data_IF_620275213799
#
_entry.id   IF_620275213799
#
_cell.length_a   1.000
_cell.length_b   1.000
_cell.length_c   1.000
_cell.angle_alpha   90.00
_cell.angle_beta   90.00
_cell.angle_gamma   90.00
#
_symmetry.space_group_name_H-M   'P 1'
#
loop_
_entity.id
_entity.type
_entity.pdbx_description
1 polymer ?
#
# COMPACT_ATOMS: atom_id res chain seq x y z
N UNK A 1 -5.45 -5.47 -21.94
CA UNK A 1 -3.80 -4.94 -21.22
C UNK A 1 -4.04 -5.77 -20.07
N UNK A 2 -2.40 -5.45 -19.98
CA UNK A 2 -1.57 -6.64 -18.81
C UNK A 2 -2.10 -6.03 -17.46
N UNK A 3 -2.47 -6.86 -16.24
CA UNK A 3 -2.85 -6.61 -15.09
C UNK A 3 -1.57 -6.05 -14.38
N UNK A 4 -1.61 -4.96 -13.70
CA UNK A 4 -0.47 -4.17 -12.25
C UNK A 4 -0.80 -4.53 -11.46
N UNK A 5 -0.33 -5.86 -10.33
CA UNK A 5 0.04 -5.91 -9.13
C UNK A 5 0.22 -5.04 -8.04
N UNK A 6 -0.36 -5.10 -7.24
CA UNK A 6 -0.24 -4.18 -6.39
C UNK A 6 1.03 -4.09 -5.61
N UNK A 7 1.78 -5.02 -5.51
CA UNK A 7 3.25 -5.43 -4.75
C UNK A 7 4.23 -5.30 -5.75
N UNK A 8 4.10 -4.92 -6.84
CA UNK A 8 4.50 -3.94 -7.70
C UNK A 8 4.72 -2.42 -8.11
N UNK A 9 3.51 -1.84 -7.30
CA UNK A 9 3.34 -0.26 -7.39
C UNK A 9 4.05 -0.01 -5.81
N UNK A 10 4.39 -0.81 -5.01
CA UNK A 10 4.78 -0.70 -3.67
C UNK A 10 6.25 -0.65 -3.82
N UNK A 11 6.69 -1.99 -4.24
CA UNK A 11 8.44 -2.31 -4.27
C UNK A 11 8.84 -2.51 -3.06
N UNK A 12 9.80 -3.21 -3.24
CA UNK A 12 10.78 -3.33 -1.49
C UNK A 12 11.44 -1.62 -1.82
N UNK A 13 10.84 -1.04 -1.18
CA UNK A 13 11.52 0.50 -1.38
C UNK A 13 10.69 1.08 -0.58
N UNK A 14 11.14 2.17 -0.01
CA UNK A 14 10.30 3.73 0.66
C UNK A 14 9.37 4.47 -0.35
N UNK A 15 9.80 4.44 -1.55
CA UNK A 15 8.89 4.97 -2.67
C UNK A 15 8.69 3.98 -4.02
N UNK A 16 7.33 4.52 -4.62
CA UNK A 16 6.87 3.43 -5.73
C UNK A 16 8.07 3.51 -6.74
N UNK A 17 8.44 2.24 -7.43
CA UNK A 17 9.33 2.34 -8.24
C UNK A 17 8.18 2.86 -9.80
N UNK A 18 7.28 2.71 -9.86
CA UNK A 18 6.36 3.11 -10.59
C UNK A 18 5.53 4.44 -10.44
N UNK A 19 6.43 5.80 -9.41
CA UNK A 19 5.86 6.99 -8.97
C UNK A 19 5.80 7.79 -10.43
N UNK A 20 4.33 8.54 -10.52
CA UNK A 20 4.33 9.17 -11.44
C UNK A 20 3.77 8.74 -12.57
N UNK A 21 4.06 7.28 -12.98
CA UNK A 21 2.92 6.07 -13.87
C UNK A 21 1.77 5.75 -14.10
N UNK A 22 1.31 5.80 -15.35
CA UNK A 22 -0.09 5.46 -15.08
C UNK A 22 0.12 3.67 -15.31
N UNK A 23 -0.61 3.60 -14.14
CA UNK A 23 -0.93 2.00 -14.13
C UNK A 23 -2.21 1.16 -14.88
N UNK A 24 -2.79 -0.09 -14.94
CA UNK A 24 -3.75 -0.13 -15.68
C UNK A 24 -3.93 -1.74 -14.55
N UNK A 25 -5.99 -2.00 -14.84
CA UNK A 25 -5.71 -3.05 -14.22
C UNK A 25 -5.48 -3.17 -13.04
N UNK A 26 -5.46 -2.40 -12.08
CA UNK A 26 -5.41 -2.84 -10.96
C UNK A 26 -6.50 -3.29 -10.06
N UNK A 27 -6.33 -4.43 -9.50
CA UNK A 27 -7.54 -4.61 -8.23
C UNK A 27 -7.13 -5.72 -7.42
N UNK A 28 -8.53 -5.55 -6.50
CA UNK A 28 -8.45 -6.18 -5.27
C UNK A 28 -9.92 -6.02 -4.08
N UNK A 29 -9.70 -6.30 -3.16
CA UNK A 29 -10.86 -6.37 -2.05
C UNK A 29 -10.45 -4.96 -1.16
N UNK A 30 -12.11 -4.07 -1.32
CA UNK A 30 -12.11 -3.18 -0.32
C UNK A 30 -11.82 -3.37 1.17
N UNK A 31 -10.96 -3.00 1.90
CA UNK A 31 -10.49 -3.24 3.59
C UNK A 31 -10.56 -2.18 4.59
N UNK A 32 -10.76 -0.74 3.62
CA UNK A 32 -10.99 0.03 4.65
C UNK A 32 -11.72 1.36 4.12
N UNK A 33 -12.25 2.14 4.25
CA UNK A 33 -12.91 3.41 3.82
C UNK A 33 -12.74 4.57 4.38
N UNK A 34 -12.03 6.12 3.83
CA UNK A 34 -11.81 7.56 3.95
C UNK A 34 -12.68 7.99 3.36
N UNK A 35 -13.04 9.67 4.13
CA UNK A 35 -13.79 10.19 3.15
C UNK A 35 -12.71 10.52 1.64
N UNK A 36 -11.57 10.44 1.69
CA UNK A 36 -11.00 11.11 0.67
C UNK A 36 -10.75 9.53 -0.26
N UNK A 37 -11.39 8.71 0.14
CA UNK A 37 -10.55 7.26 -0.84
C UNK A 37 -10.77 6.06 -0.35
N UNK A 38 -10.24 5.04 -0.40
CA UNK A 38 -10.40 3.50 0.44
C UNK A 38 -9.09 2.78 0.21
N UNK A 39 -8.88 1.78 0.90
CA UNK A 39 -7.73 0.62 1.21
C UNK A 39 -8.56 -0.40 0.23
N UNK A 40 -7.32 -0.88 -0.69
CA UNK A 40 -7.56 -1.79 -1.75
C UNK A 40 -6.41 -2.66 -1.25
N UNK A 41 -6.50 -4.12 -1.11
CA UNK A 41 -5.82 -5.04 -0.62
C UNK A 41 -5.83 -6.70 -1.72
N UNK A 42 -4.63 -6.94 -2.40
CA UNK A 42 -4.96 -7.87 -3.74
C UNK A 42 -5.43 -8.98 -2.92
N UNK A 43 -5.58 -10.06 -4.03
CA UNK A 43 -6.50 -11.35 -3.75
C UNK A 43 -5.10 -12.47 -4.17
N UNK A 44 -3.97 -11.55 -5.24
CA UNK A 44 -3.25 -12.30 -5.53
C UNK A 44 -1.55 -12.21 -4.86
N UNK A 45 -1.82 -12.47 -3.98
CA UNK A 45 -0.83 -11.80 -2.92
C UNK A 45 0.61 -12.28 -3.60
N UNK A 46 2.03 -12.15 -3.91
CA UNK A 46 3.26 -12.09 -4.15
C UNK A 46 3.97 -13.27 -3.16
N UNK A 47 3.75 -13.36 -1.84
CA UNK A 47 4.67 -14.09 -0.66
C UNK A 47 5.81 -13.60 -0.35
N UNK A 48 6.29 -12.08 -0.56
CA UNK A 48 6.63 -11.06 -0.35
C UNK A 48 6.85 -10.58 0.54
N UNK A 49 7.05 -10.40 1.67
CA UNK A 49 7.41 -9.93 2.79
C UNK A 49 7.54 -8.20 2.62
N UNK A 50 8.65 -7.85 2.42
CA UNK A 50 9.59 -6.86 1.57
C UNK A 50 8.18 -5.63 0.53
N UNK A 51 7.86 -6.59 0.00
CA UNK A 51 6.16 -5.87 -0.60
C UNK A 51 4.84 -5.84 0.10
N UNK A 52 4.52 -4.84 0.20
CA UNK A 52 2.65 -4.76 0.24
C UNK A 52 2.16 -5.08 -0.18
N UNK A 53 1.18 -5.70 -0.45
CA UNK A 53 -0.36 -5.94 -1.25
C UNK A 53 -1.21 -5.17 -1.12
N UNK A 54 -1.58 -4.44 -0.34
CA UNK A 54 -2.56 -2.98 0.10
C UNK A 54 -1.75 -1.74 -0.29
N UNK A 55 -2.52 -0.89 -0.82
CA UNK A 55 -2.82 0.55 -1.57
C UNK A 55 -4.29 0.99 -1.07
N UNK A 56 -3.69 2.63 -1.13
CA UNK A 56 -4.46 3.58 -0.70
C UNK A 56 -5.38 4.13 -2.11
N UNK A 57 -6.76 3.86 -2.51
CA UNK A 57 -7.24 4.43 -3.73
C UNK A 57 -7.33 6.27 -2.98
N UNK A 58 -6.51 7.25 -3.74
CA UNK A 58 -7.23 8.49 -3.49
C UNK A 58 -8.38 8.71 -5.01
N UNK A 59 -9.04 9.08 -4.20
CA UNK A 59 -10.42 9.66 -5.23
C UNK A 59 -11.24 10.56 -4.48
N UNK A 60 -11.65 11.86 -5.35
CA UNK A 60 -12.69 12.61 -5.18
C UNK A 60 -14.16 12.21 -4.45
N UNK A 61 -13.99 10.94 -4.84
CA UNK A 61 -15.80 10.82 -4.48
C UNK A 61 -15.72 9.08 -4.28
N UNK A 62 -16.22 8.23 -3.19
CA UNK A 62 -15.90 6.77 -3.36
C UNK A 62 -17.09 6.12 -3.46
N UNK A 63 -18.34 7.02 -4.05
CA UNK A 63 -19.74 6.54 -4.68
C UNK A 63 -20.12 5.91 -3.23
N UNK A 64 -20.59 4.29 -4.39
CA UNK A 64 -21.10 3.36 -3.33
C UNK A 64 -20.30 2.05 -3.09
N UNK A 65 -19.28 2.53 -2.84
CA UNK A 65 -18.24 1.61 -2.48
C UNK A 65 -18.32 1.16 -0.94
N UNK A 66 -18.07 -0.67 -0.44
CA UNK A 66 -18.21 -0.93 0.81
C UNK A 66 -17.06 -1.70 0.98
N UNK A 67 -16.89 -1.76 2.14
CA UNK A 67 -14.98 -2.33 2.82
C UNK A 67 -16.00 -4.42 2.07
N UNK A 68 -15.27 -4.90 1.88
CA UNK A 68 -15.55 -6.31 0.75
C UNK A 68 -16.37 -6.15 -0.57
N UNK A 69 -16.60 -5.00 -1.12
CA UNK A 69 -16.21 -4.45 -2.26
C UNK A 69 -15.09 -5.08 -2.97
N UNK A 70 -14.72 -5.89 -4.24
CA UNK A 70 -13.86 -5.85 -4.82
C UNK A 70 -14.28 -5.00 -6.33
N UNK A 71 -13.09 -4.49 -6.40
CA UNK A 71 -12.71 -3.16 -7.00
C UNK A 71 -11.78 -2.78 -8.25
N UNK A 72 -12.44 -3.30 -9.40
CA UNK A 72 -11.59 -2.51 -10.88
C UNK A 72 -10.97 -1.51 -10.61
N UNK A 73 -9.44 -0.76 -10.89
CA UNK A 73 -9.08 1.17 -11.07
C UNK A 73 -8.42 0.03 -12.62
N UNK A 74 -9.66 0.70 -13.43
CA UNK A 74 -8.94 0.47 -14.98
C UNK A 74 -7.83 1.05 -15.50
N UNK A 75 -7.62 2.54 -14.94
CA UNK A 75 -6.54 3.24 -14.92
C UNK A 75 -6.12 4.41 -13.76
N UNK A 76 -5.24 4.29 -13.40
CA UNK A 76 -4.66 5.75 -12.39
C UNK A 76 -3.59 6.01 -12.28
N UNK A 77 -3.30 7.42 -11.58
CA UNK A 77 -1.95 7.28 -11.44
C UNK A 77 -1.13 7.20 -10.44
N UNK A 78 0.19 6.96 -9.99
CA UNK A 78 0.82 5.92 -8.98
C UNK A 78 1.11 7.66 -8.57
N UNK A 79 0.87 7.95 -7.36
CA UNK A 79 1.32 9.25 -6.48
C UNK A 79 2.22 8.75 -5.02
N UNK A 80 3.18 9.40 -4.69
CA UNK A 80 3.56 9.83 -3.72
C UNK A 80 2.98 10.58 -2.59
N UNK A 81 1.99 10.09 -1.59
CA UNK A 81 1.61 11.48 -0.75
C UNK A 81 2.17 11.91 0.90
N UNK A 82 2.85 13.13 0.99
CA UNK A 82 3.41 13.27 2.48
C UNK A 82 2.05 13.73 3.34
N UNK A 83 1.70 12.79 4.51
CA UNK A 83 0.62 13.22 5.47
C UNK A 83 1.18 14.37 6.49
N UNK A 84 2.43 14.66 6.41
CA UNK A 84 3.07 16.13 7.28
C UNK A 84 3.38 16.84 6.12
N UNK A 85 3.20 17.09 4.47
CA UNK A 85 2.69 17.91 4.17
C UNK A 85 4.05 18.27 3.10
N UNK A 86 3.97 19.13 1.74
CA UNK A 86 5.25 18.72 0.84
C UNK A 86 6.77 19.17 1.26
N UNK A 87 7.50 18.39 1.47
CA UNK A 87 8.74 19.25 2.29
C UNK A 87 9.11 19.10 3.48
N UNK A 88 8.28 18.64 4.19
CA UNK A 88 8.32 17.72 5.54
C UNK A 88 8.82 16.77 5.49
N UNK A 89 9.68 16.27 6.93
CA UNK A 89 10.50 14.99 7.18
C UNK A 89 9.50 14.11 7.25
N UNK A 90 8.72 13.02 6.73
CA UNK A 90 8.28 11.99 6.97
C UNK A 90 8.03 11.06 5.34
N UNK A 91 7.90 9.94 6.19
CA UNK A 91 7.60 9.38 5.15
C UNK A 91 6.62 9.73 4.49
N UNK A 92 6.54 9.56 2.88
CA UNK A 92 5.64 9.39 1.67
C UNK A 92 4.55 8.54 1.96
N UNK A 93 3.46 8.44 1.49
CA UNK A 93 2.26 7.07 1.10
C UNK A 93 2.36 6.70 -0.06
N UNK A 94 2.62 5.57 -0.36
CA UNK A 94 1.96 4.90 -1.88
C UNK A 94 0.29 4.67 -2.53
N UNK A 95 0.14 5.80 -3.15
CA UNK A 95 -1.55 5.95 -3.42
C UNK A 95 -1.72 5.78 -5.19
N UNK A 96 -2.78 5.30 -5.32
CA UNK A 96 -3.27 5.42 -6.80
C UNK A 96 -4.35 6.19 -6.90
N UNK A 97 -3.80 7.28 -7.83
CA UNK A 97 -5.42 8.66 -7.79
C UNK A 97 -6.23 8.10 -8.96
N UNK A 98 -7.17 7.96 -9.20
CA UNK A 98 -8.11 7.55 -9.75
C UNK A 98 -9.57 8.44 -9.72
N UNK A 99 -9.95 8.64 -11.05
CA UNK A 99 -11.26 9.39 -10.99
C UNK A 99 -12.57 8.52 -11.41
N UNK A 100 -12.09 7.61 -11.32
CA UNK A 100 -13.34 6.11 -12.25
C UNK A 100 -12.89 4.36 -11.70
N UNK A 101 -13.50 3.82 -11.48
CA UNK A 101 -13.89 3.04 -10.68
C UNK A 101 -14.58 1.49 -11.08
N UNK A 102 -15.05 0.65 -10.99
CA UNK A 102 -16.00 -0.32 -11.32
C UNK A 102 -15.75 -1.25 -10.33
N UNK A 103 -16.95 -1.62 -9.76
CA UNK A 103 -17.50 -2.66 -8.61
C UNK A 103 -17.72 -3.95 -9.00
N UNK A 104 -16.54 -4.84 -9.32
CA UNK A 104 -16.70 -6.16 -10.01
C UNK A 104 -18.10 -7.15 -9.61
N UNK A 105 -17.89 -7.17 -7.55
CA UNK A 105 -18.83 -7.83 -7.10
C UNK A 105 -18.41 -7.09 -5.12
N UNK A 106 -19.68 -7.86 -4.52
CA UNK A 106 -19.81 -7.12 -3.24
C UNK A 106 -19.76 -8.01 -2.73
N UNK A 107 -19.89 -8.03 -1.33
CA UNK A 107 -19.38 -8.80 0.02
C UNK A 107 -18.94 -9.93 0.03
N UNK A 108 -17.63 -9.83 -0.16
CA UNK A 108 -16.63 -10.93 -0.50
C UNK A 108 -15.85 -11.30 1.30
N UNK A 109 -15.17 -11.96 1.50
CA UNK A 109 -14.36 -11.99 2.70
C UNK A 109 -13.55 -11.30 2.15
N UNK A 110 -13.00 -10.54 3.67
CA UNK A 110 -11.83 -9.68 3.34
C UNK A 110 -10.83 -10.43 3.28
N UNK A 111 -9.63 -10.35 3.09
CA UNK A 111 -8.21 -10.90 3.45
C UNK A 111 -7.88 -11.23 4.77
N UNK A 112 -6.82 -12.66 4.98
CA UNK A 112 -7.00 -12.50 6.38
C UNK A 112 -5.95 -11.52 6.60
N UNK A 113 -5.89 -10.63 8.11
CA UNK A 113 -5.10 -9.94 7.96
C UNK A 113 -3.89 -10.28 8.78
N UNK A 114 -2.44 -9.61 8.43
CA UNK A 114 -1.09 -10.29 9.06
C UNK A 114 -1.08 -9.90 10.46
N UNK A 115 -0.86 -10.37 11.63
CA UNK A 115 -0.88 -10.43 12.59
C UNK A 115 0.60 -9.97 12.84
N UNK A 116 0.37 -8.85 13.75
CA UNK A 116 2.13 -8.46 13.85
C UNK A 116 2.25 -8.58 15.83
N UNK A 117 3.25 -9.07 15.88
CA UNK A 117 4.26 -9.57 17.16
C UNK A 117 3.99 -11.01 17.41
N UNK A 118 3.82 -11.01 18.73
CA UNK A 118 3.78 -12.62 18.69
C UNK A 118 2.66 -13.87 18.02
N UNK A 119 2.98 -14.67 17.58
CA UNK A 119 2.85 -15.61 16.83
C UNK A 119 2.31 -15.37 15.11
N UNK A 120 2.48 -13.69 14.80
CA UNK A 120 2.55 -13.29 13.41
C UNK A 120 4.16 -12.23 13.29
N UNK A 121 3.96 -11.69 12.08
CA UNK A 121 5.42 -10.97 11.79
C UNK A 121 6.34 -10.14 13.16
N UNK A 122 7.37 -10.36 13.72
CA UNK A 122 8.32 -9.72 14.61
C UNK A 122 8.38 -8.26 14.23
N UNK A 123 7.98 -7.73 14.86
CA UNK A 123 8.70 -6.00 14.85
C UNK A 123 10.10 -6.11 15.31
N UNK A 124 10.59 -5.47 14.67
CA UNK A 124 11.78 -4.86 14.56
C UNK A 124 12.02 -3.31 15.54
N UNK A 125 11.46 -3.71 16.37
CA UNK A 125 11.36 -2.28 17.52
C UNK A 125 12.64 -1.70 18.45
N UNK A 126 13.64 -2.29 18.09
CA UNK A 126 15.00 -1.70 18.66
C UNK A 126 15.74 -0.65 17.46
N UNK A 127 15.95 -0.92 16.34
CA UNK A 127 16.67 -0.43 15.02
C UNK A 127 15.21 0.44 14.02
N UNK A 128 15.53 1.48 14.16
CA UNK A 128 14.16 1.96 13.29
C UNK A 128 14.76 2.34 11.99
N UNK A 129 16.18 2.85 11.82
CA UNK A 129 17.11 2.65 10.44
C UNK A 129 18.34 2.60 10.67
N UNK A 130 19.14 2.03 10.39
CA UNK A 130 20.79 2.11 10.60
C UNK A 130 21.78 1.96 8.86
N UNK A 131 21.08 2.22 8.11
CA UNK A 131 21.68 2.30 6.45
C UNK A 131 21.34 3.95 5.95
N UNK A 132 20.36 4.40 6.73
CA UNK A 132 19.63 5.25 5.88
C UNK A 132 20.82 6.53 6.29
N UNK A 133 20.95 7.02 5.11
CA UNK A 133 21.89 8.64 5.10
C UNK A 133 20.92 9.25 4.28
N UNK A 134 20.01 10.47 5.56
CA UNK A 134 18.82 11.27 5.06
C UNK A 134 17.59 11.05 5.10
N UNK A 135 17.17 10.61 3.74
CA UNK A 135 16.03 10.46 2.82
C UNK A 135 16.15 9.02 2.90
N UNK A 136 14.94 8.36 3.33
CA UNK A 136 14.88 6.92 2.95
C UNK A 136 14.54 6.69 1.63
N UNK A 137 13.58 7.56 1.25
CA UNK A 137 13.48 7.02 -0.15
C UNK A 137 14.56 7.36 -1.76
N UNK A 138 15.83 7.51 -0.87
CA UNK A 138 17.29 7.70 -1.67
C UNK A 138 18.66 7.18 -1.29
N UNK A 139 18.70 6.17 -0.21
CA UNK A 139 19.72 5.73 0.27
C UNK A 139 18.87 4.26 1.28
N UNK A 140 20.10 3.74 1.76
CA UNK A 140 19.70 2.68 2.32
C UNK A 140 19.11 0.90 1.50
N UNK A 141 19.54 -0.19 2.15
CA UNK A 141 18.82 -0.95 1.44
C UNK A 141 17.69 -0.89 2.22
N UNK A 142 16.66 -2.12 1.92
CA UNK A 142 14.91 -2.16 2.56
C UNK A 142 15.29 -3.40 2.93
N UNK A 143 14.92 -3.26 4.28
CA UNK A 143 15.50 -4.75 5.03
C UNK A 143 14.04 -4.24 6.44
N UNK A 144 12.85 -4.90 6.02
CA UNK A 144 11.74 -5.10 6.88
C UNK A 144 12.07 -6.00 8.14
N UNK A 145 12.86 -7.11 8.66
CA UNK A 145 13.51 -7.68 9.04
C UNK A 145 14.14 -7.35 10.63
N UNK A 146 15.12 -6.17 9.81
CA UNK A 146 15.89 -5.48 10.96
C UNK A 146 15.42 -3.84 10.99
N UNK A 147 15.26 -3.51 10.16
CA UNK A 147 14.46 -1.70 10.06
C UNK A 147 13.13 -1.63 10.77
N UNK A 148 12.81 -1.11 11.62
CA UNK A 148 11.30 -0.67 11.83
C UNK A 148 10.44 -0.38 10.79
N UNK A 149 11.20 1.07 10.63
CA UNK A 149 10.79 1.95 9.66
C UNK A 149 10.07 1.08 8.02
N UNK A 150 11.15 0.47 7.49
CA UNK A 150 10.62 -0.97 6.31
C UNK A 150 9.87 -1.74 6.81
N UNK A 151 9.77 -2.67 8.38
CA UNK A 151 8.93 -3.56 8.37
C UNK A 151 7.28 -2.65 8.39
N UNK A 152 7.32 -1.79 8.74
CA UNK A 152 6.17 -0.32 8.44
C UNK A 152 5.24 -0.36 7.31
N UNK A 153 6.73 0.29 6.32
CA UNK A 153 6.58 0.24 5.33
C UNK A 153 6.48 -0.92 4.04
N UNK A 154 7.08 -2.15 4.21
CA UNK A 154 6.46 -3.20 4.33
C UNK A 154 4.71 -3.69 4.27
N UNK A 155 4.03 -3.04 4.94
CA UNK A 155 2.88 -3.12 5.78
C UNK A 155 1.93 -2.01 5.19
N UNK A 156 2.53 -1.30 4.16
CA UNK A 156 1.70 0.08 3.71
C UNK A 156 -0.10 -0.05 2.98
N UNK A 157 -0.75 0.28 4.00
CA UNK A 157 -2.01 0.41 3.16
C UNK A 157 -2.36 -1.30 3.46
N UNK A 158 -2.24 -2.47 3.94
CA UNK A 158 -2.48 -3.85 4.09
C UNK A 158 -3.62 -3.90 5.49
N UNK A 159 -4.27 -4.30 5.54
CA UNK A 159 -4.55 -5.07 6.57
C UNK A 159 -3.95 -5.49 7.96
N UNK A 160 -4.09 -5.49 9.25
CA UNK A 160 -2.76 -6.02 10.08
C UNK A 160 -4.01 -6.16 11.09
N UNK A 161 -3.68 -7.09 11.93
CA UNK A 161 -3.78 -7.20 13.07
C UNK A 161 -3.15 -6.90 14.33
N UNK A 162 -3.45 -6.46 15.73
CA UNK A 162 -2.61 -6.04 16.99
C UNK A 162 -3.06 -7.38 18.21
#
# INVERSE_FOLDING_TARGET
MQRTPISQIQGAQHRSPLEGQTVTNVYGIVTGITVSGFYLQDLLPDMDEATSEGIFIAAHSIGTVRVGDEVLIASGVVKEFNPAGVGSNSLTITQIQANDFNILSKGNPLPEPIVLGEGGRTIPNQVIANDINGYAGKSGLFDPQEDGLDFYESLEGMRVQV
#
